data_IF_407523866359
#
_entry.id   IF_407523866359
#
_cell.length_a   1.000
_cell.length_b   1.000
_cell.length_c   1.000
_cell.angle_alpha   90.00
_cell.angle_beta   90.00
_cell.angle_gamma   90.00
#
_symmetry.space_group_name_H-M   'P 1'
#
loop_
_entity.id
_entity.type
_entity.pdbx_description
1 polymer ?
#
# COMPACT_ATOMS: atom_id res chain seq x y z
N UNK A 1 -18.54 -6.17 7.90
CA UNK A 1 -17.41 -5.99 7.43
C UNK A 1 -16.06 -6.27 8.85
N UNK A 2 -15.31 -6.52 8.93
CA UNK A 2 -14.82 -7.56 9.91
C UNK A 2 -14.28 -6.04 10.94
N UNK A 3 -14.21 -7.02 12.28
CA UNK A 3 -13.38 -5.99 13.17
C UNK A 3 -11.89 -7.02 13.94
N UNK A 4 -10.92 -6.23 13.74
CA UNK A 4 -9.65 -6.91 14.30
C UNK A 4 -9.34 -6.18 15.33
N UNK A 5 -9.06 -6.70 16.28
CA UNK A 5 -8.74 -6.16 17.76
C UNK A 5 -9.07 -4.93 18.19
N UNK A 6 -10.41 -4.63 17.68
CA UNK A 6 -11.25 -3.43 17.96
C UNK A 6 -11.04 -2.43 16.81
N UNK A 7 -10.34 -2.35 15.80
CA UNK A 7 -10.15 -1.96 14.21
C UNK A 7 -11.30 -2.10 13.57
N UNK A 8 -12.39 -1.46 13.48
CA UNK A 8 -13.33 -1.38 12.34
C UNK A 8 -13.21 -1.32 11.30
N UNK A 9 -13.44 -2.05 9.81
CA UNK A 9 -13.02 -2.64 8.87
C UNK A 9 -14.36 -2.23 7.89
N UNK A 10 -14.62 -0.81 7.46
CA UNK A 10 -15.53 -0.17 6.93
C UNK A 10 -15.62 -0.86 5.41
N UNK A 11 -16.96 -0.57 4.74
CA UNK A 11 -17.65 -0.88 3.17
C UNK A 11 -17.18 0.44 2.98
N UNK A 12 -16.95 1.18 3.22
CA UNK A 12 -16.58 2.72 2.80
C UNK A 12 -14.94 2.78 2.64
N UNK A 13 -13.97 2.02 3.51
CA UNK A 13 -12.73 1.98 3.48
C UNK A 13 -12.35 1.04 1.96
N UNK A 14 -12.87 -0.22 2.27
CA UNK A 14 -13.11 -1.08 0.81
C UNK A 14 -13.46 -0.57 -0.35
N UNK A 15 -14.07 0.29 -0.53
CA UNK A 15 -14.45 0.75 -1.68
C UNK A 15 -13.22 1.97 -2.06
N UNK A 16 -12.70 2.76 -1.00
CA UNK A 16 -11.92 4.06 -1.40
C UNK A 16 -10.78 2.87 -1.70
N UNK A 17 -10.44 1.63 -1.30
CA UNK A 17 -8.81 1.18 -1.39
C UNK A 17 -9.30 -0.04 -2.81
N UNK A 18 -10.46 -0.26 -3.42
CA UNK A 18 -10.86 -0.64 -4.61
C UNK A 18 -10.78 -0.09 -5.86
N UNK A 19 -11.65 1.48 -5.50
CA UNK A 19 -10.97 2.75 -6.75
C UNK A 19 -9.50 3.17 -6.38
N UNK A 20 -8.74 2.92 -5.17
CA UNK A 20 -7.81 3.28 -5.17
C UNK A 20 -6.69 2.46 -6.17
N UNK A 21 -6.99 1.26 -6.52
CA UNK A 21 -6.59 -0.31 -7.02
C UNK A 21 -6.55 -0.30 -8.35
N UNK A 22 -7.67 0.36 -8.64
CA UNK A 22 -8.48 0.42 -10.37
C UNK A 22 -8.16 1.75 -11.14
N UNK A 23 -7.71 2.79 -10.00
CA UNK A 23 -6.92 4.10 -10.63
C UNK A 23 -5.62 4.00 -11.08
N UNK A 24 -4.57 3.43 -10.13
CA UNK A 24 -3.16 3.04 -9.97
C UNK A 24 -2.96 2.07 -10.78
N UNK A 25 -3.81 0.80 -11.08
CA UNK A 25 -3.50 -0.02 -11.75
C UNK A 25 -3.66 0.42 -13.56
N UNK A 26 -4.61 1.24 -13.91
CA UNK A 26 -4.62 1.63 -14.90
C UNK A 26 -4.12 2.81 -15.69
N UNK A 27 -3.37 3.75 -14.43
CA UNK A 27 -2.41 4.58 -14.79
C UNK A 27 -1.03 4.10 -15.32
N UNK A 28 -0.50 3.05 -14.24
CA UNK A 28 0.99 2.43 -14.73
C UNK A 28 0.76 1.59 -15.46
N UNK A 29 -0.03 0.80 -15.84
CA UNK A 29 -0.29 0.33 -17.26
C UNK A 29 -0.02 0.77 -18.80
N UNK A 30 -0.69 2.26 -18.51
CA UNK A 30 -1.11 3.39 -19.44
C UNK A 30 0.87 3.82 -19.39
N UNK A 31 1.40 4.12 -18.60
CA UNK A 31 2.83 4.47 -18.44
C UNK A 31 3.60 3.51 -19.25
N UNK A 32 3.74 2.43 -18.42
CA UNK A 32 4.36 1.03 -19.17
C UNK A 32 4.16 1.12 -20.60
N UNK A 33 2.65 1.13 -21.11
CA UNK A 33 2.62 0.51 -22.59
C UNK A 33 3.00 1.93 -23.39
N UNK A 34 3.21 3.04 -22.81
CA UNK A 34 3.73 4.08 -23.47
C UNK A 34 4.98 4.24 -23.55
N UNK A 35 5.66 3.21 -22.92
CA UNK A 35 7.06 3.31 -22.46
C UNK A 35 7.82 2.32 -23.52
N UNK A 36 9.42 2.86 -23.87
CA UNK A 36 10.60 2.33 -25.14
C UNK A 36 10.79 0.72 -24.75
N UNK A 37 9.94 0.07 -23.46
CA UNK A 37 11.14 -1.30 -22.92
C UNK A 37 10.34 -2.24 -23.99
N UNK A 38 10.82 -3.52 -23.68
CA UNK A 38 10.84 -4.50 -24.80
C UNK A 38 9.37 -4.99 -24.50
N UNK A 39 8.36 -6.09 -24.99
CA UNK A 39 7.41 -6.37 -24.31
C UNK A 39 7.19 -7.46 -23.58
N UNK A 40 8.38 -7.96 -23.37
CA UNK A 40 8.59 -8.93 -22.38
C UNK A 40 8.24 -8.33 -21.22
N UNK A 41 9.31 -7.50 -20.91
CA UNK A 41 9.33 -6.24 -19.50
C UNK A 41 8.31 -5.53 -19.69
N UNK A 42 7.46 -4.94 -20.45
CA UNK A 42 6.24 -4.49 -20.35
C UNK A 42 5.18 -5.72 -19.66
N UNK A 43 4.99 -7.15 -20.04
CA UNK A 43 4.66 -7.65 -19.49
C UNK A 43 4.81 -8.31 -18.28
N UNK A 44 6.36 -8.58 -17.76
CA UNK A 44 6.48 -8.89 -16.60
C UNK A 44 6.08 -7.87 -15.28
N UNK A 45 6.17 -6.22 -15.64
CA UNK A 45 5.56 -5.17 -14.88
C UNK A 45 4.08 -5.06 -14.91
N UNK A 46 2.99 -5.05 -16.14
CA UNK A 46 1.98 -5.31 -15.77
C UNK A 46 1.57 -6.58 -15.60
N UNK A 47 2.18 -7.61 -15.38
CA UNK A 47 1.75 -8.60 -14.17
C UNK A 47 2.06 -8.24 -12.63
N UNK A 48 3.24 -7.91 -12.36
CA UNK A 48 3.38 -7.16 -10.92
C UNK A 48 2.31 -6.58 -10.69
N UNK A 49 2.17 -5.27 -11.00
CA UNK A 49 0.99 -4.03 -11.02
C UNK A 49 0.03 -4.54 -10.96
N UNK A 50 -0.83 -5.67 -11.38
CA UNK A 50 -2.24 -6.31 -11.11
C UNK A 50 -2.01 -7.24 -9.92
N UNK A 51 -0.87 -7.47 -9.57
CA UNK A 51 -0.97 -8.61 -8.36
C UNK A 51 -0.92 -7.42 -7.24
N UNK A 52 -0.26 -6.15 -7.12
CA UNK A 52 -0.38 -4.96 -6.37
C UNK A 52 -1.52 -4.15 -6.10
N UNK A 53 -1.95 -3.86 -6.93
CA UNK A 53 -3.20 -2.98 -7.28
C UNK A 53 -4.14 -4.06 -7.66
N UNK A 54 -4.34 -5.46 -7.18
CA UNK A 54 -5.63 -6.50 -6.85
C UNK A 54 -6.95 -5.79 -6.82
N UNK A 55 -7.63 -6.19 -7.74
CA UNK A 55 -9.13 -6.14 -7.68
C UNK A 55 -10.09 -7.07 -7.22
N UNK A 56 -9.58 -7.72 -6.63
CA UNK A 56 -9.96 -8.89 -6.11
C UNK A 56 -10.63 -8.98 -4.97
N UNK A 57 -11.96 -9.13 -4.57
CA UNK A 57 -12.73 -8.64 -2.95
C UNK A 57 -11.68 -9.37 -2.07
N UNK A 58 -11.54 -11.04 -2.06
CA UNK A 58 -10.61 -11.22 -1.04
C UNK A 58 -9.56 -11.07 -0.77
N UNK A 59 -8.54 -10.39 -1.52
CA UNK A 59 -7.43 -10.09 -1.60
C UNK A 59 -7.25 -8.92 -0.95
N UNK A 60 -8.51 -7.66 -1.45
CA UNK A 60 -8.13 -6.54 -0.32
C UNK A 60 -8.60 -6.86 0.67
N UNK A 61 -9.67 -7.45 1.10
CA UNK A 61 -10.15 -7.72 2.43
C UNK A 61 -9.48 -8.49 3.19
N UNK A 62 -8.39 -9.45 2.66
CA UNK A 62 -7.05 -10.01 3.48
C UNK A 62 -5.97 -8.84 3.64
N UNK A 63 -5.89 -8.17 3.04
CA UNK A 63 -4.98 -7.14 3.24
C UNK A 63 -5.01 -6.08 4.05
N UNK A 64 -6.51 -5.36 4.04
CA UNK A 64 -7.36 -4.55 4.76
C UNK A 64 -7.23 -5.48 6.36
N UNK A 65 -7.51 -6.82 6.21
CA UNK A 65 -7.62 -7.38 8.09
C UNK A 65 -6.35 -7.68 8.62
N UNK A 66 -5.09 -7.70 7.53
CA UNK A 66 -3.73 -7.61 7.90
C UNK A 66 -3.18 -6.27 8.11
N UNK A 67 -2.99 -4.78 7.65
CA UNK A 67 -3.16 -3.94 8.16
C UNK A 67 -4.00 -3.33 9.38
N UNK A 68 -4.63 -3.95 9.03
CA UNK A 68 -5.72 -3.39 10.80
C UNK A 68 -4.82 -4.90 11.93
N UNK A 69 -4.73 -5.68 12.22
CA UNK A 69 -4.16 -6.48 12.77
C UNK A 69 -2.93 -5.81 12.83
N UNK A 70 -2.20 -5.80 11.84
CA UNK A 70 -0.22 -4.74 12.46
C UNK A 70 -0.67 -3.70 13.39
N UNK A 71 -1.84 -2.86 12.71
CA UNK A 71 -1.66 -1.56 13.42
C UNK A 71 -2.46 -1.18 14.66
N UNK A 72 -3.27 -2.57 15.41
CA UNK A 72 -3.77 -2.62 16.52
C UNK A 72 -2.49 -3.04 17.76
N UNK A 73 -1.37 -2.98 17.25
CA UNK A 73 -0.02 -3.70 17.81
C UNK A 73 1.22 -2.67 17.85
N UNK A 74 0.97 -1.93 16.49
CA UNK A 74 2.20 -0.82 16.54
C UNK A 74 1.77 0.56 15.93
N UNK A 75 2.33 1.32 16.90
CA UNK A 75 2.00 3.15 16.72
C UNK A 75 3.61 3.46 16.58
N UNK A 76 3.93 3.17 15.89
CA UNK A 76 5.13 3.41 15.34
C UNK A 76 5.91 5.07 14.80
N UNK A 77 4.70 5.20 13.79
CA UNK A 77 4.99 7.04 13.99
C UNK A 77 3.39 7.51 13.86
N UNK A 78 3.17 9.11 13.47
CA UNK A 78 2.45 9.79 14.04
C UNK A 78 1.85 10.05 12.79
N UNK A 79 0.76 10.14 12.45
CA UNK A 79 -0.23 10.89 10.98
C UNK A 79 0.70 12.17 10.45
N UNK A 80 0.77 12.87 11.11
CA UNK A 80 1.97 14.11 10.90
C UNK A 80 3.22 13.73 10.58
N UNK A 81 4.08 13.12 11.19
CA UNK A 81 5.31 12.53 10.93
C UNK A 81 5.55 11.74 9.73
N UNK A 82 4.42 11.00 9.11
CA UNK A 82 3.84 10.10 7.97
C UNK A 82 3.38 11.55 6.82
N UNK A 83 2.90 12.09 7.56
CA UNK A 83 2.42 13.28 5.96
C UNK A 83 3.75 14.04 5.86
N UNK A 84 4.33 14.36 6.54
CA UNK A 84 5.52 15.23 6.39
C UNK A 84 6.88 14.34 5.96
N UNK A 85 6.68 12.86 5.69
CA UNK A 85 7.85 12.36 5.12
C UNK A 85 7.10 12.19 3.58
N UNK A 86 5.99 11.96 3.64
CA UNK A 86 5.41 12.25 2.30
C UNK A 86 5.15 13.31 1.43
N UNK A 87 4.81 14.40 1.96
CA UNK A 87 5.71 16.07 1.73
C UNK A 87 6.87 16.20 1.18
N UNK A 88 8.00 15.78 1.47
CA UNK A 88 9.41 15.73 1.29
C UNK A 88 9.14 14.91 0.01
N UNK A 89 8.92 13.59 0.01
CA UNK A 89 8.72 12.96 -1.40
C UNK A 89 8.23 13.33 -2.23
N UNK A 90 7.25 14.13 -2.52
CA UNK A 90 6.62 15.11 -3.32
C UNK A 90 7.33 16.48 -3.66
N UNK A 91 8.32 16.84 -3.14
CA UNK A 91 8.80 18.08 -2.84
C UNK A 91 9.94 17.73 -3.38
N UNK A 92 10.60 16.34 -3.20
CA UNK A 92 12.04 15.72 -4.43
C UNK A 92 11.76 15.33 -5.56
N UNK A 93 9.93 15.02 -5.97
CA UNK A 93 9.48 14.77 -7.29
C UNK A 93 9.51 16.28 -8.22
N UNK A 94 9.41 17.18 -7.45
CA UNK A 94 9.02 18.67 -8.08
C UNK A 94 10.85 19.05 -8.48
N UNK A 95 11.51 18.78 -7.70
CA UNK A 95 12.83 19.37 -7.75
C UNK A 95 13.65 18.54 -8.49
N UNK A 96 13.47 17.23 -8.73
CA UNK A 96 14.18 16.48 -9.85
C UNK A 96 13.33 16.36 -10.80
N UNK A 97 12.48 16.53 -11.37
CA UNK A 97 11.99 16.37 -12.37
C UNK A 97 12.18 17.34 -13.70
N UNK A 98 12.94 17.74 -13.99
CA UNK A 98 13.87 18.18 -14.54
C UNK A 98 15.22 17.87 -14.88
N UNK A 99 15.57 17.10 -14.41
CA UNK A 99 16.93 16.60 -14.32
C UNK A 99 16.71 14.93 -14.72
N UNK A 100 15.77 14.34 -14.16
CA UNK A 100 15.13 13.26 -14.26
C UNK A 100 13.77 12.53 -15.00
N UNK A 101 13.81 12.14 -15.90
CA UNK A 101 12.56 12.43 -17.35
C UNK A 101 11.54 11.32 -15.93
N UNK A 102 12.03 10.18 -15.75
CA UNK A 102 11.22 9.13 -14.62
C UNK A 102 10.66 9.73 -13.40
N UNK A 103 11.01 11.08 -13.03
CA UNK A 103 10.35 11.48 -12.31
C UNK A 103 9.37 12.24 -12.01
N UNK A 104 9.88 13.51 -13.51
CA UNK A 104 8.17 13.72 -13.67
C UNK A 104 7.64 13.15 -14.32
N UNK A 105 7.78 11.62 -14.96
CA UNK A 105 6.38 10.85 -15.20
C UNK A 105 5.45 10.69 -14.10
N UNK A 106 6.85 10.30 -12.86
CA UNK A 106 5.41 9.57 -11.65
C UNK A 106 5.34 11.16 -11.16
N UNK A 107 5.44 12.59 -10.93
CA UNK A 107 4.59 13.62 -10.73
C UNK A 107 3.09 13.84 -11.33
N UNK A 108 3.44 13.19 -12.71
CA UNK A 108 1.97 13.47 -13.87
C UNK A 108 0.70 12.26 -13.82
N UNK A 109 1.58 11.31 -13.04
CA UNK A 109 1.26 9.84 -12.46
C UNK A 109 0.14 10.61 -11.44
N UNK A 110 1.14 10.58 -10.31
CA UNK A 110 0.22 11.25 -9.05
C UNK A 110 -0.94 12.22 -9.19
N UNK A 111 -0.53 13.59 -10.27
CA UNK A 111 -1.76 14.61 -10.48
C UNK A 111 -3.22 13.85 -11.20
N UNK A 112 -2.57 12.75 -12.05
CA UNK A 112 -3.16 12.53 -12.77
C UNK A 112 -4.53 10.98 -11.74
N UNK A 113 -3.56 10.50 -10.87
CA UNK A 113 -4.62 9.95 -10.04
C UNK A 113 -5.13 10.51 -9.01
N UNK A 114 -5.04 11.76 -8.51
CA UNK A 114 -5.93 12.84 -7.84
C UNK A 114 -7.07 12.87 -8.63
N UNK A 115 -6.98 13.50 -9.38
CA UNK A 115 -7.99 13.79 -10.50
C UNK A 115 -8.70 12.63 -10.72
N UNK A 116 -8.82 11.60 -10.95
CA UNK A 116 -9.54 10.33 -11.71
C UNK A 116 -10.06 9.50 -10.10
N UNK A 117 -9.09 9.87 -8.82
CA UNK A 117 -9.95 9.60 -7.50
C UNK A 117 -11.11 10.69 -7.21
N UNK A 118 -11.12 12.03 -7.96
CA UNK A 118 -11.77 12.90 -7.53
C UNK A 118 -11.91 13.50 -6.04
N UNK A 119 -10.30 13.33 -5.62
CA UNK A 119 -9.80 13.95 -3.95
C UNK A 119 -8.82 15.01 -4.38
N UNK A 120 -8.64 15.92 -3.24
CA UNK A 120 -7.59 16.91 -3.44
C UNK A 120 -6.45 16.36 -3.23
N UNK A 121 -5.74 17.13 -3.23
CA UNK A 121 -3.72 16.71 -2.71
C UNK A 121 -3.86 16.67 -1.22
N UNK A 122 -4.62 17.06 -0.83
CA UNK A 122 -4.80 17.17 1.12
C UNK A 122 -5.23 15.85 1.56
N UNK A 123 -6.19 15.22 0.55
CA UNK A 123 -6.73 14.02 0.99
C UNK A 123 -6.29 13.42 0.62
N UNK A 124 -4.85 13.17 -0.54
CA UNK A 124 -4.74 12.11 -0.89
C UNK A 124 -3.10 11.97 -0.15
N UNK A 125 -3.24 13.44 0.67
CA UNK A 125 -1.65 13.04 0.99
C UNK A 125 -2.14 12.55 2.62
N UNK A 126 -3.73 12.87 3.30
CA UNK A 126 -3.40 12.13 4.15
C UNK A 126 -4.05 10.26 3.93
N UNK A 127 -4.79 9.78 3.08
CA UNK A 127 -4.58 8.67 2.71
C UNK A 127 -3.01 7.68 2.22
N UNK A 128 -2.55 8.79 1.77
CA UNK A 128 -0.90 8.24 1.66
C UNK A 128 -0.44 8.35 2.80
N UNK A 129 -0.54 9.09 4.20
CA UNK A 129 -0.03 9.31 5.36
C UNK A 129 -0.37 7.60 6.33
N UNK A 130 -1.52 7.43 5.87
CA UNK A 130 -2.32 6.12 6.71
C UNK A 130 -1.64 5.07 5.80
N UNK A 131 -1.47 4.65 4.57
CA UNK A 131 -0.95 3.97 4.26
C UNK A 131 0.76 3.69 4.42
N UNK A 132 1.61 4.68 4.88
CA UNK A 132 2.76 4.96 5.14
C UNK A 132 2.88 4.36 6.48
N UNK A 133 2.05 4.47 7.13
CA UNK A 133 1.71 4.45 8.64
C UNK A 133 2.07 2.69 8.85
N UNK A 134 1.30 2.14 7.91
CA UNK A 134 0.40 1.05 7.80
C UNK A 134 2.14 -0.03 7.33
N UNK A 135 2.51 0.13 6.39
CA UNK A 135 4.03 0.12 5.58
C UNK A 135 5.26 -0.23 6.94
N UNK A 136 5.13 0.90 7.93
CA UNK A 136 6.04 1.31 8.64
C UNK A 136 5.87 0.49 10.08
N UNK A 137 5.14 0.01 10.14
CA UNK A 137 4.44 -1.08 11.22
C UNK A 137 4.38 -2.18 10.39
N UNK A 138 4.15 -2.67 9.22
CA UNK A 138 4.60 -3.87 8.82
C UNK A 138 5.94 -4.30 9.21
N UNK A 139 7.17 -3.36 8.69
CA UNK A 139 8.17 -3.25 8.88
C UNK A 139 9.18 -3.81 9.67
N UNK A 140 8.47 -2.79 11.21
CA UNK A 140 8.63 -3.02 12.51
C UNK A 140 8.21 -4.53 12.92
N UNK A 141 7.07 -4.86 12.64
CA UNK A 141 6.36 -5.73 13.16
C UNK A 141 7.48 -7.28 12.55
N UNK A 142 8.07 -7.40 10.99
CA UNK A 142 8.72 -8.07 10.35
C UNK A 142 9.79 -7.99 11.09
N UNK A 143 11.08 -6.54 11.25
CA UNK A 143 11.93 -6.65 12.34
C UNK A 143 12.29 -7.61 13.54
N UNK A 144 11.29 -7.24 14.43
CA UNK A 144 11.19 -7.73 15.77
C UNK A 144 10.70 -9.38 15.74
N UNK A 145 9.99 -10.16 14.50
CA UNK A 145 9.98 -11.20 14.14
C UNK A 145 10.83 -11.67 13.58
N UNK A 146 11.49 -11.51 12.83
CA UNK A 146 13.25 -12.01 12.72
C UNK A 146 14.04 -12.16 13.84
N UNK A 147 14.22 -11.17 14.59
CA UNK A 147 14.89 -11.01 15.76
C UNK A 147 14.66 -11.87 17.06
N UNK A 148 13.10 -11.91 16.87
CA UNK A 148 12.46 -13.16 17.68
C UNK A 148 12.72 -14.44 17.72
N UNK A 149 12.81 -14.89 16.22
CA UNK A 149 12.56 -16.13 15.72
C UNK A 149 14.31 -16.63 15.24
N UNK A 150 15.40 -15.66 15.31
CA UNK A 150 16.60 -15.75 14.67
C UNK A 150 16.52 -16.42 12.97
N UNK A 151 15.34 -15.72 12.70
CA UNK A 151 15.49 -15.80 11.21
C UNK A 151 16.31 -15.26 9.85
N UNK A 152 16.70 -15.68 9.01
CA UNK A 152 17.79 -15.13 8.58
C UNK A 152 16.85 -14.72 6.81
N UNK A 153 17.52 -13.49 6.19
CA UNK A 153 16.46 -12.91 5.41
C UNK A 153 16.07 -13.72 4.22
N UNK A 154 16.88 -14.61 4.01
CA UNK A 154 15.96 -15.76 3.02
C UNK A 154 14.70 -16.09 2.81
N UNK A 155 14.13 -16.57 4.02
CA UNK A 155 13.36 -16.65 4.15
C UNK A 155 12.14 -16.01 5.26
N UNK A 156 12.67 -14.86 5.68
CA UNK A 156 11.93 -14.13 6.31
C UNK A 156 10.48 -13.75 6.10
N UNK A 157 10.36 -13.07 4.73
CA UNK A 157 8.93 -13.21 4.05
C UNK A 157 8.13 -14.11 3.81
N UNK A 158 8.49 -14.75 4.05
CA UNK A 158 7.42 -16.20 3.92
C UNK A 158 7.35 -16.78 4.92
N UNK A 159 8.25 -16.86 6.25
CA UNK A 159 8.13 -16.72 7.29
C UNK A 159 7.26 -15.75 8.08
N UNK A 160 6.93 -14.91 7.96
CA UNK A 160 6.01 -13.80 8.34
C UNK A 160 5.15 -13.47 8.00
N UNK A 161 4.62 -13.94 6.68
CA UNK A 161 3.23 -13.92 5.91
C UNK A 161 2.47 -15.03 6.81
N UNK A 162 3.08 -15.98 7.03
CA UNK A 162 2.85 -17.41 7.52
C UNK A 162 1.89 -17.27 8.94
N UNK A 163 3.30 -16.62 10.08
CA UNK A 163 3.00 -16.02 11.02
C UNK A 163 1.74 -15.18 11.18
N UNK A 164 1.71 -14.19 10.36
CA UNK A 164 0.80 -13.17 10.51
C UNK A 164 -0.58 -13.87 10.32
N UNK A 165 -0.70 -14.65 9.33
CA UNK A 165 -2.09 -14.90 8.76
C UNK A 165 -2.26 -16.27 9.95
N UNK A 166 -1.76 -16.44 10.89
CA UNK A 166 -1.91 -17.67 11.78
C UNK A 166 -2.72 -16.59 12.69
N UNK A 167 -1.74 -15.62 13.07
CA UNK A 167 -1.90 -14.89 14.29
C UNK A 167 -3.77 -13.94 14.21
N UNK A 168 -3.49 -13.60 12.86
CA UNK A 168 -5.28 -13.15 12.33
C UNK A 168 -6.12 -13.72 12.78
N UNK A 169 -6.13 -15.51 12.33
CA UNK A 169 -6.78 -16.33 12.53
C UNK A 169 -7.68 -16.32 13.75
N UNK A 170 -6.97 -16.08 14.88
CA UNK A 170 -6.88 -16.22 16.31
C UNK A 170 -7.61 -14.92 16.90
N UNK A 171 -8.04 -13.81 16.09
CA UNK A 171 -8.43 -12.43 16.45
C UNK A 171 -9.35 -11.77 15.79
N UNK A 172 -9.87 -12.75 14.30
CA UNK A 172 -10.82 -12.11 13.66
C UNK A 172 -12.00 -11.95 14.08
N UNK A 173 -12.86 -11.13 13.95
CA UNK A 173 -14.07 -10.86 14.35
C UNK A 173 -14.94 -10.41 13.35
N UNK A 174 -15.46 -12.15 12.56
CA UNK A 174 -16.08 -11.36 11.34
C UNK A 174 -17.79 -10.94 11.51
N UNK A 175 -18.56 -9.97 11.20
CA UNK A 175 -19.63 -9.53 11.59
C UNK A 175 -20.06 -9.00 9.74
N UNK A 176 -20.99 -10.27 9.66
CA UNK A 176 -21.85 -10.55 8.51
C UNK A 176 -22.96 -9.33 8.76
N UNK A 177 -23.24 -8.58 8.15
CA UNK A 177 -24.50 -8.29 8.18
C UNK A 177 -24.64 -7.70 6.81
#
# INVERSE_FOLDING_TARGET
MASVNGIDIKKSDYEVRLKSNEVMSELLIEDINNSDIGSEEKNAKITEIKEKCSTDKETIINSMIETAFIDSKYDSITHEQAKSEIEKQMSNLDAYADEYPQVAANGKIMDEYIKRMGITKEEYLDLAADSYISYVNKQKAKEEFAKEKDIGDDVLDKEFEAYIKQEISKTLAVYYK
#
